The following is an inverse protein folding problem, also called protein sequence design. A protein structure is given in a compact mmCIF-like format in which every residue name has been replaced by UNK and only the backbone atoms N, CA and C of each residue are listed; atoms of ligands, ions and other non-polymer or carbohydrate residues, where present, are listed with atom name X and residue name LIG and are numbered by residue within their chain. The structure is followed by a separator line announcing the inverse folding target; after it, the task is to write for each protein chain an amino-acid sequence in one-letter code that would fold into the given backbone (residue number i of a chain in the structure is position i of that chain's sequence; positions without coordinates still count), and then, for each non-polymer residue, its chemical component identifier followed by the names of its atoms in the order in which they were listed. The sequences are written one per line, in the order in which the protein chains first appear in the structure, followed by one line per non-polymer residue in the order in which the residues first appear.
data_IF_227261375074
#
_entry.id   IF_227261375074
#
_cell.length_a   1.000
_cell.length_b   1.000
_cell.length_c   1.000
_cell.angle_alpha   90.00
_cell.angle_beta   90.00
_cell.angle_gamma   90.00
#
_symmetry.space_group_name_H-M   'P 1'
#
loop_
_entity.id
_entity.type
_entity.pdbx_description
1 polymer ?
#
# COMPACT_ATOMS: atom_id res chain seq x y z
N UNK A 1 1.89 -2.02 12.19
CA UNK A 1 1.71 -1.22 11.13
C UNK A 1 0.32 -1.84 10.51
N UNK A 2 -0.38 -1.85 10.08
CA UNK A 2 -1.69 -2.22 9.55
C UNK A 2 -1.63 -2.26 7.96
N UNK A 3 -1.79 -3.93 7.78
CA UNK A 3 -1.72 -3.99 5.72
C UNK A 3 -3.12 -4.19 5.20
N UNK A 4 -3.57 -3.79 3.88
CA UNK A 4 -4.57 -4.63 3.91
C UNK A 4 -4.06 -5.05 2.25
N UNK A 5 -5.24 -6.12 1.92
CA UNK A 5 -4.76 -7.06 0.78
C UNK A 5 -6.50 -6.90 -0.15
N UNK A 6 -6.25 -7.30 -1.56
CA UNK A 6 -7.48 -7.10 -2.02
C UNK A 6 -8.55 -7.69 -1.46
N UNK A 7 -8.82 -9.29 -1.17
CA UNK A 7 -9.94 -9.93 -0.29
C UNK A 7 -10.77 -8.61 0.94
N UNK A 8 -9.65 -7.19 1.36
CA UNK A 8 -10.05 -6.51 2.38
C UNK A 8 -11.46 -5.76 1.84
N UNK A 9 -10.84 -5.44 0.28
CA UNK A 9 -11.04 -4.73 -0.76
C UNK A 9 -12.20 -5.35 -1.28
N UNK A 10 -12.45 -6.57 -1.60
CA UNK A 10 -13.90 -7.62 -1.96
C UNK A 10 -14.88 -7.40 -0.60
N UNK A 11 -14.37 -7.76 0.17
CA UNK A 11 -15.26 -7.98 1.33
C UNK A 11 -16.40 -6.61 1.15
N UNK A 12 -15.85 -5.48 0.88
CA UNK A 12 -16.43 -4.00 0.79
C UNK A 12 -17.54 -4.03 -0.72
N UNK A 13 -17.49 -4.56 -1.20
CA UNK A 13 -18.31 -5.04 -2.26
C UNK A 13 -17.18 -4.45 -3.67
N UNK A 14 -16.10 -4.56 -3.68
CA UNK A 14 -15.53 -3.84 -5.18
C UNK A 14 -15.00 -5.25 -5.65
N UNK A 15 -15.35 -5.36 -7.18
CA UNK A 15 -14.89 -6.17 -7.99
C UNK A 15 -13.39 -6.31 -7.37
N UNK A 16 -13.08 -8.04 -8.11
CA UNK A 16 -11.31 -8.48 -7.90
C UNK A 16 -10.62 -7.45 -8.63
N UNK A 17 -11.16 -7.12 -9.87
CA UNK A 17 -9.90 -6.50 -10.84
C UNK A 17 -9.37 -5.19 -10.34
N UNK A 18 -10.77 -4.93 -10.03
CA UNK A 18 -10.74 -3.04 -9.21
C UNK A 18 -9.79 -3.35 -8.17
N UNK A 19 -9.94 -4.37 -7.10
CA UNK A 19 -9.48 -4.24 -5.68
C UNK A 19 -8.15 -4.44 -6.32
N UNK A 20 -7.66 -5.16 -7.01
CA UNK A 20 -5.96 -5.25 -7.49
C UNK A 20 -5.28 -4.69 -7.84
N UNK A 21 -6.41 -3.51 -8.44
CA UNK A 21 -5.65 -1.93 -8.83
C UNK A 21 -5.64 -1.13 -8.38
N UNK A 22 -6.45 -0.99 -7.14
CA UNK A 22 -6.18 0.25 -5.67
C UNK A 22 -5.31 -0.57 -5.18
N UNK A 23 -4.96 -1.86 -4.73
CA UNK A 23 -3.55 -2.38 -4.46
C UNK A 23 -2.58 -2.16 -4.91
N UNK A 24 -2.05 -2.27 -5.96
CA UNK A 24 -1.17 -1.90 -7.62
C UNK A 24 -0.80 -0.34 -6.94
N UNK A 25 -2.05 0.27 -7.07
CA UNK A 25 -2.02 1.89 -7.24
C UNK A 25 -1.24 2.31 -5.65
N UNK A 26 -1.77 1.65 -4.38
CA UNK A 26 -0.87 2.19 -3.12
C UNK A 26 -0.06 1.20 -3.17
N UNK A 27 0.53 0.29 -3.89
CA UNK A 27 1.83 0.47 -3.24
C UNK A 27 3.11 1.08 -4.16
N UNK A 28 2.54 1.70 -5.41
CA UNK A 28 3.55 2.39 -6.29
C UNK A 28 3.40 4.15 -5.14
N UNK A 29 2.44 4.24 -4.66
CA UNK A 29 2.64 5.62 -3.42
C UNK A 29 3.55 5.40 -2.50
N UNK A 30 3.13 4.10 -1.91
CA UNK A 30 4.06 3.81 -0.22
C UNK A 30 5.74 3.68 -0.84
N UNK A 31 6.23 3.46 -2.27
CA UNK A 31 7.02 3.17 -3.01
C UNK A 31 7.63 4.56 -3.29
N UNK A 32 7.05 5.54 -3.57
CA UNK A 32 7.42 6.85 -3.30
C UNK A 32 7.70 7.66 -2.65
N UNK A 33 6.34 7.79 -1.56
CA UNK A 33 6.85 8.12 -0.25
C UNK A 33 8.02 7.48 0.86
N UNK A 34 8.38 6.31 -0.03
CA UNK A 34 9.74 5.80 0.72
C UNK A 34 11.04 6.19 0.25
N UNK A 35 10.80 6.86 -0.95
CA UNK A 35 12.13 7.10 -1.90
C UNK A 35 12.36 8.43 -1.16
N UNK A 36 11.10 9.31 -1.22
CA UNK A 36 11.05 11.16 -0.71
C UNK A 36 11.38 11.02 0.57
N UNK A 37 11.18 9.73 1.64
CA UNK A 37 11.81 10.03 2.92
C UNK A 37 13.09 9.42 3.22
N UNK A 38 13.26 8.61 2.59
CA UNK A 38 14.69 8.64 2.36
C UNK A 38 15.99 9.45 1.70
N UNK A 39 15.35 10.16 0.75
CA UNK A 39 16.41 11.66 0.65
C UNK A 39 16.56 12.34 1.53
N UNK A 40 15.63 12.67 2.82
CA UNK A 40 15.66 13.68 3.74
C UNK A 40 16.33 12.70 5.26
N UNK A 41 15.98 11.80 5.26
CA UNK A 41 16.67 11.07 7.02
C UNK A 41 17.50 10.13 6.51
N UNK A 42 18.65 11.39 6.89
CA UNK A 42 20.26 10.43 6.85
C UNK A 42 20.32 9.31 8.13
N UNK A 43 19.12 9.25 9.03
CA UNK A 43 19.37 7.92 10.38
C UNK A 43 18.47 6.98 10.12
N UNK A 44 17.79 6.40 8.40
CA UNK A 44 16.78 6.12 8.76
C UNK A 44 17.52 3.88 8.52
N UNK A 45 16.97 3.48 8.80
CA UNK A 45 17.47 2.21 8.34
C UNK A 45 17.62 2.29 7.04
N UNK A 46 19.36 1.98 6.57
CA UNK A 46 19.26 1.57 4.84
C UNK A 46 18.88 0.98 4.02
N UNK A 47 17.20 0.51 4.32
CA UNK A 47 16.93 -0.15 3.48
C UNK A 47 17.03 -0.38 1.90
N UNK A 48 17.50 -0.69 0.92
CA UNK A 48 17.89 -0.23 -0.49
C UNK A 48 16.61 -0.26 -0.89
N UNK A 49 15.46 -0.64 -0.79
CA UNK A 49 13.94 -0.93 -1.44
C UNK A 49 12.91 -0.35 -0.69
N UNK A 50 11.93 -0.28 -0.60
CA UNK A 50 10.71 -0.27 -0.09
C UNK A 50 9.89 -1.32 -0.23
N UNK A 51 9.71 -1.84 1.27
CA UNK A 51 9.16 -2.92 1.91
C UNK A 51 7.89 -3.56 0.78
N UNK A 52 7.29 -2.38 0.00
CA UNK A 52 6.17 -2.68 -0.88
C UNK A 52 6.71 -2.82 -2.23
N UNK A 53 7.98 -2.80 -2.38
CA UNK A 53 8.34 -2.93 -3.98
C UNK A 53 7.91 -4.21 -4.55
N UNK A 54 7.51 -5.33 -3.76
CA UNK A 54 7.71 -6.53 -4.19
C UNK A 54 6.16 -6.99 -5.36
N UNK A 55 5.89 -6.80 -6.34
CA UNK A 55 5.28 -6.94 -7.15
C UNK A 55 4.44 -8.17 -7.37
N UNK A 56 4.59 -9.40 -6.54
CA UNK A 56 3.86 -10.56 -6.19
C UNK A 56 2.50 -10.72 -5.33
N UNK A 57 3.74 -9.32 -3.89
CA UNK A 57 2.40 -10.03 -2.79
C UNK A 57 1.70 -8.75 -3.26
N UNK A 58 0.18 -9.19 -2.63
CA UNK A 58 -0.78 -8.52 -3.12
C UNK A 58 -1.16 -7.78 -1.59
N UNK A 59 -0.25 -7.10 -1.03
CA UNK A 59 -0.66 -6.52 0.05
C UNK A 59 -0.12 -5.35 0.11
N UNK A 60 -0.51 -4.15 0.44
CA UNK A 60 -0.62 -2.67 0.59
C UNK A 60 -0.48 -1.87 2.07
N UNK A 61 0.08 -1.12 2.20
CA UNK A 61 -0.25 -0.56 3.73
C UNK A 61 -1.59 -0.21 3.59
N UNK A 62 -2.59 -0.24 4.49
CA UNK A 62 -3.52 -0.06 5.21
C UNK A 62 -4.07 1.41 5.00
N UNK A 63 -3.41 2.73 5.43
CA UNK A 63 -3.55 3.87 5.73
C UNK A 63 -3.75 4.19 4.11
N UNK A 64 -2.46 4.00 3.33
CA UNK A 64 -2.73 4.11 1.94
C UNK A 64 -4.05 4.23 1.16
N UNK A 65 -4.11 2.97 1.43
CA UNK A 65 -5.28 2.22 0.91
C UNK A 65 -6.85 2.78 1.57
N UNK A 66 -7.05 2.96 2.48
CA UNK A 66 -8.00 4.10 2.73
C UNK A 66 -8.12 5.57 2.56
N UNK A 67 -6.74 5.70 2.25
CA UNK A 67 -6.87 7.31 1.92
C UNK A 67 -7.30 7.62 -0.04
N UNK A 68 -7.10 6.08 -0.57
CA UNK A 68 -7.29 5.89 -1.79
C UNK A 68 -8.75 5.78 -2.34
N UNK A 69 -9.18 4.86 -1.67
CA UNK A 69 -11.27 4.46 -1.18
C UNK A 69 -11.98 5.71 -0.17
N UNK A 70 -10.83 6.39 0.08
CA UNK A 70 -12.16 7.38 1.33
C UNK A 70 -12.71 6.61 2.21
N UNK A 71 -13.15 5.71 2.25
CA UNK A 71 -13.79 4.64 3.72
C UNK A 71 -12.46 3.52 4.44
N UNK A 72 -12.78 3.45 5.67
CA UNK A 72 -11.86 2.89 6.52
C UNK A 72 -12.28 1.03 6.43
N UNK A 73 -10.93 0.74 5.82
CA UNK A 73 -11.30 -1.18 5.98
C UNK A 73 -12.01 -1.23 7.59
N UNK A 74 -12.70 -1.77 7.69
CA UNK A 74 -13.46 -2.73 8.43
C UNK A 74 -12.21 -3.82 8.99
N UNK A 75 -12.07 -4.08 10.44
CA UNK A 75 -11.54 -4.59 11.01
C UNK A 75 -12.04 -6.30 11.32
#
# INVERSE_FOLDING_TARGET
MRTATYKDLMNLGFPEHTSRDIIREAKRIAVKKFEEARKVDQNAVQLSKSPFDNRRLGIAPAEIVEQLIGIPLSK
#
